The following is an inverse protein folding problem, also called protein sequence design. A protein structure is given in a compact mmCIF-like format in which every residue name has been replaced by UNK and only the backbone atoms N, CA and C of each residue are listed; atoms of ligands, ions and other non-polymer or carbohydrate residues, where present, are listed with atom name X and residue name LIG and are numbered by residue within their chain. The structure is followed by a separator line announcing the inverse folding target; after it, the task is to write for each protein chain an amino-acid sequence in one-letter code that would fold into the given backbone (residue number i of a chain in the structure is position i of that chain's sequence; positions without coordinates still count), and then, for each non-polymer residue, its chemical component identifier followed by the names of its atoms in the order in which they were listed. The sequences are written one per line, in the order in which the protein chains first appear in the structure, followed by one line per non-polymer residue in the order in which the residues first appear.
data_IF_014386883815
#
_entry.id   IF_014386883815
#
_cell.length_a   1.000
_cell.length_b   1.000
_cell.length_c   1.000
_cell.angle_alpha   90.00
_cell.angle_beta   90.00
_cell.angle_gamma   90.00
#
_symmetry.space_group_name_H-M   'P 1'
#
loop_
_entity.id
_entity.type
_entity.pdbx_description
1 polymer ?
#
# COMPACT_ATOMS: atom_id res chain seq x y z
N UNK A 1 -7.58 -44.71 -33.95
CA UNK A 1 -7.25 -43.21 -34.81
C UNK A 1 -8.29 -42.39 -33.87
N UNK A 2 -9.40 -42.60 -34.39
CA UNK A 2 -10.87 -41.55 -33.36
C UNK A 2 -10.50 -41.31 -31.92
N UNK A 3 -9.98 -42.69 -31.33
CA UNK A 3 -10.14 -42.82 -29.67
C UNK A 3 -8.89 -41.80 -29.58
N UNK A 4 -7.83 -41.80 -30.59
CA UNK A 4 -6.70 -41.30 -29.51
C UNK A 4 -6.80 -39.44 -30.04
N UNK A 5 -7.71 -39.16 -30.70
CA UNK A 5 -7.98 -37.74 -31.35
C UNK A 5 -9.04 -37.33 -30.18
N UNK A 6 -9.63 -38.05 -29.67
CA UNK A 6 -10.85 -37.49 -28.05
C UNK A 6 -9.79 -37.75 -26.89
N UNK A 7 -8.84 -38.31 -26.98
CA UNK A 7 -7.94 -38.52 -25.33
C UNK A 7 -7.52 -37.59 -25.40
N UNK A 8 -6.36 -36.98 -26.64
CA UNK A 8 -5.85 -35.70 -26.74
C UNK A 8 -6.68 -34.66 -27.08
N UNK A 9 -7.95 -34.31 -27.25
CA UNK A 9 -8.86 -33.17 -27.41
C UNK A 9 -9.26 -33.73 -25.26
N UNK A 10 -9.47 -34.52 -24.74
CA UNK A 10 -9.87 -34.27 -23.48
C UNK A 10 -8.67 -33.84 -22.46
N UNK A 11 -7.73 -34.29 -23.10
CA UNK A 11 -6.41 -33.94 -22.16
C UNK A 11 -5.98 -32.97 -22.05
N UNK A 12 -6.06 -32.11 -23.30
CA UNK A 12 -6.04 -30.58 -23.09
C UNK A 12 -7.25 -29.83 -22.53
N UNK A 13 -7.84 -29.67 -22.45
CA UNK A 13 -9.93 -30.10 -21.70
C UNK A 13 -9.35 -29.47 -20.50
N UNK A 14 -8.93 -30.77 -19.69
CA UNK A 14 -8.69 -31.06 -18.41
C UNK A 14 -7.49 -29.81 -18.23
N UNK A 15 -6.17 -29.87 -19.06
CA UNK A 15 -4.95 -29.12 -18.83
C UNK A 15 -5.33 -27.65 -18.41
N UNK A 16 -6.23 -27.49 -19.60
CA UNK A 16 -6.44 -26.30 -19.68
C UNK A 16 -7.40 -25.60 -18.43
N UNK A 17 -8.27 -26.23 -17.91
CA UNK A 17 -9.05 -26.59 -16.95
C UNK A 17 -8.10 -26.28 -15.54
N UNK A 18 -7.21 -27.07 -15.21
CA UNK A 18 -6.12 -27.46 -14.34
C UNK A 18 -5.33 -25.80 -14.22
N UNK A 19 -5.13 -25.66 -15.40
CA UNK A 19 -3.94 -24.39 -15.23
C UNK A 19 -5.23 -23.19 -14.99
N UNK A 20 -6.47 -22.87 -15.86
CA UNK A 20 -6.82 -21.84 -15.04
C UNK A 20 -7.25 -21.88 -14.31
N UNK A 21 -7.79 -23.23 -13.33
CA UNK A 21 -7.78 -23.45 -11.83
C UNK A 21 -6.45 -22.75 -10.82
N UNK A 22 -5.37 -23.09 -11.08
CA UNK A 22 -4.10 -22.73 -10.85
C UNK A 22 -3.90 -21.47 -11.25
N UNK A 23 -4.52 -20.75 -12.07
CA UNK A 23 -4.56 -19.06 -12.53
C UNK A 23 -5.21 -18.43 -11.53
N UNK A 24 -6.51 -18.67 -11.22
CA UNK A 24 -7.45 -18.16 -10.26
C UNK A 24 -7.03 -18.56 -8.77
N UNK A 25 -6.65 -19.63 -8.53
CA UNK A 25 -6.05 -19.73 -6.72
C UNK A 25 -4.95 -19.16 -7.05
N UNK A 26 -3.68 -18.62 -7.81
CA UNK A 26 -2.96 -17.73 -7.71
C UNK A 26 -3.64 -16.67 -7.61
N UNK A 27 -4.10 -15.80 -8.35
CA UNK A 27 -4.78 -14.69 -8.63
C UNK A 27 -5.89 -13.79 -7.15
N UNK A 28 -6.54 -15.27 -7.00
CA UNK A 28 -7.86 -15.36 -5.31
C UNK A 28 -6.75 -15.34 -4.24
N UNK A 29 -5.25 -15.42 -4.09
CA UNK A 29 -4.62 -15.45 -2.90
C UNK A 29 -4.20 -14.24 -2.95
N UNK A 30 -4.39 -12.91 -3.78
CA UNK A 30 -4.97 -11.72 -3.66
C UNK A 30 -6.13 -11.33 -3.53
N UNK A 31 -6.83 -11.78 -2.79
CA UNK A 31 -7.76 -11.21 -1.73
C UNK A 31 -6.31 -10.45 -0.78
N UNK A 32 -6.61 -8.80 -1.15
CA UNK A 32 -6.11 -8.05 0.55
C UNK A 32 -7.11 -8.47 1.38
N UNK A 33 -6.62 -9.48 2.09
CA UNK A 33 -6.75 -9.48 3.63
C UNK A 33 -6.33 -8.33 3.73
N UNK A 34 -6.86 -7.34 4.26
CA UNK A 34 -6.24 -6.03 4.71
C UNK A 34 -5.42 -6.92 5.89
N UNK A 35 -4.34 -7.09 5.76
CA UNK A 35 -3.52 -7.09 7.42
C UNK A 35 -4.56 -6.33 8.14
N UNK A 36 -4.72 -6.34 9.38
CA UNK A 36 -4.92 -5.73 10.07
C UNK A 36 -3.95 -4.81 10.67
N UNK A 37 -3.17 -4.08 9.97
CA UNK A 37 -2.71 -2.75 10.01
C UNK A 37 -3.00 -2.30 11.47
N UNK A 38 -2.65 -2.56 12.48
CA UNK A 38 -3.09 -1.63 13.56
C UNK A 38 -4.03 -0.68 13.64
N UNK A 39 -5.34 -1.26 14.12
CA UNK A 39 -5.73 0.06 14.64
C UNK A 39 -6.21 1.34 14.37
N UNK A 40 -5.70 1.91 13.04
CA UNK A 40 -6.42 3.19 12.66
C UNK A 40 -7.86 2.75 12.37
N UNK A 41 -8.63 2.94 13.14
CA UNK A 41 -10.14 3.79 12.97
C UNK A 41 -9.87 4.38 11.85
N UNK A 42 -10.93 3.89 10.65
CA UNK A 42 -11.26 5.09 9.73
C UNK A 42 -12.04 6.14 10.24
N UNK A 43 -11.57 7.25 10.22
CA UNK A 43 -12.69 8.70 10.94
C UNK A 43 -13.59 8.36 10.09
N UNK A 44 -14.56 7.72 10.36
CA UNK A 44 -15.80 7.09 9.67
C UNK A 44 -17.00 7.78 10.72
N UNK A 45 -16.90 8.33 12.13
CA UNK A 45 -17.74 9.10 12.86
C UNK A 45 -17.69 11.02 12.72
N UNK A 46 -18.31 11.38 12.86
CA UNK A 46 -18.29 12.85 12.87
C UNK A 46 -17.26 13.14 14.32
N UNK A 47 -17.65 12.46 15.46
CA UNK A 47 -16.95 12.13 16.28
C UNK A 47 -15.44 12.19 16.52
N UNK A 48 -15.10 11.23 15.69
CA UNK A 48 -13.65 11.29 15.38
C UNK A 48 -12.44 12.37 14.85
N UNK A 49 -12.96 13.05 14.28
CA UNK A 49 -12.95 14.57 13.72
C UNK A 49 -12.41 15.57 14.84
N UNK A 50 -13.42 15.34 15.97
CA UNK A 50 -12.90 15.59 17.44
C UNK A 50 -11.81 15.41 18.11
N UNK A 51 -11.52 14.12 17.98
CA UNK A 51 -9.98 13.94 18.37
C UNK A 51 -8.76 14.48 17.34
N UNK A 52 -9.09 14.25 16.46
CA UNK A 52 -8.31 14.90 15.42
C UNK A 52 -7.70 16.20 15.33
N UNK A 53 -8.46 17.07 16.11
CA UNK A 53 -8.99 18.65 16.95
C UNK A 53 -8.09 18.75 18.45
N UNK A 54 -7.92 17.42 19.03
CA UNK A 54 -7.32 17.28 20.61
C UNK A 54 -5.73 17.50 19.84
N UNK A 55 -5.88 18.87 19.14
CA UNK A 55 -4.40 19.58 19.28
C UNK A 55 -3.60 20.15 20.41
N UNK A 56 -4.16 19.70 22.10
CA UNK A 56 -3.61 20.27 22.78
C UNK A 56 -2.45 20.14 23.43
N UNK A 57 -1.43 19.48 22.08
CA UNK A 57 -0.32 19.70 21.87
C UNK A 57 0.38 21.18 21.58
N UNK A 58 1.40 21.98 22.36
CA UNK A 58 1.59 23.49 21.73
C UNK A 58 1.74 23.30 20.47
N UNK A 59 1.14 24.26 19.75
CA UNK A 59 1.07 24.52 18.16
C UNK A 59 2.60 24.52 17.87
N UNK A 60 2.81 24.13 16.78
CA UNK A 60 3.93 24.34 16.31
C UNK A 60 3.89 25.10 14.79
N UNK A 61 4.23 26.21 15.05
CA UNK A 61 4.27 27.36 14.15
C UNK A 61 5.09 26.74 12.67
N UNK A 62 4.23 26.98 11.57
CA UNK A 62 5.24 26.71 10.36
C UNK A 62 6.71 27.78 10.55
N UNK A 63 7.59 27.36 10.05
CA UNK A 63 9.06 27.99 9.79
C UNK A 63 8.50 29.00 8.80
N UNK A 64 9.18 30.00 9.09
CA UNK A 64 9.36 31.33 8.06
C UNK A 64 9.69 31.14 6.83
N UNK A 65 10.82 29.86 6.55
CA UNK A 65 11.42 29.49 5.38
C UNK A 65 10.23 28.47 4.58
N UNK A 66 9.01 28.07 4.93
CA UNK A 66 8.39 27.00 4.67
C UNK A 66 6.78 27.50 4.83
N UNK A 67 6.83 29.03 4.69
CA UNK A 67 5.60 29.58 4.15
C UNK A 67 4.71 29.36 3.20
N UNK A 68 5.09 29.36 2.29
CA UNK A 68 4.86 28.91 0.43
C UNK A 68 5.24 27.66 0.22
N UNK A 69 4.13 27.60 -0.61
CA UNK A 69 4.26 25.95 -1.22
C UNK A 69 5.86 25.96 -2.17
N UNK A 70 6.44 26.67 -2.76
CA UNK A 70 7.57 26.86 -3.65
C UNK A 70 8.60 26.83 -2.86
N UNK A 71 8.50 26.84 -1.49
CA UNK A 71 9.75 26.74 -0.68
C UNK A 71 9.46 25.73 0.19
N UNK A 72 8.33 25.09 0.37
CA UNK A 72 8.15 23.86 0.81
C UNK A 72 9.05 22.85 0.06
N UNK A 73 8.33 22.53 -1.25
CA UNK A 73 8.97 22.11 -2.37
C UNK A 73 10.36 22.25 -2.20
N UNK A 74 10.84 23.38 -2.62
CA UNK A 74 12.56 23.65 -2.46
C UNK A 74 13.12 22.65 -1.39
N UNK A 75 12.43 23.01 -0.31
CA UNK A 75 12.89 22.39 0.96
C UNK A 75 13.08 20.78 1.09
N UNK A 76 11.99 20.73 0.65
CA UNK A 76 11.95 19.01 0.11
C UNK A 76 12.80 18.03 -0.81
N UNK A 77 12.79 19.13 -1.66
CA UNK A 77 14.02 18.27 -2.43
C UNK A 77 15.74 18.77 -2.17
N UNK A 78 15.48 19.50 -1.14
CA UNK A 78 16.94 19.62 -0.92
C UNK A 78 17.31 19.22 0.17
N UNK A 79 16.41 18.98 1.37
CA UNK A 79 16.88 18.72 2.65
C UNK A 79 15.88 17.80 3.11
N UNK A 80 15.21 17.11 2.38
CA UNK A 80 14.43 15.96 3.14
C UNK A 80 15.46 14.53 2.66
N UNK A 81 16.03 14.81 1.52
CA UNK A 81 17.21 13.23 1.14
C UNK A 81 18.24 13.22 2.51
N UNK A 82 18.15 14.37 2.78
CA UNK A 82 19.80 14.19 3.85
C UNK A 82 19.01 13.77 4.98
N UNK A 83 17.92 14.43 5.80
CA UNK A 83 17.24 14.04 6.49
C UNK A 83 16.88 12.28 6.58
N UNK A 84 16.71 11.89 5.62
CA UNK A 84 16.18 10.15 5.70
C UNK A 84 17.46 9.60 5.41
N UNK A 85 18.84 9.79 4.84
CA UNK A 85 19.86 9.25 4.71
C UNK A 85 20.43 9.13 6.43
N UNK A 86 20.62 10.54 6.92
CA UNK A 86 21.49 10.27 8.34
C UNK A 86 20.05 9.72 9.29
N UNK A 87 18.77 9.35 8.93
CA UNK A 87 18.06 8.73 10.26
C UNK A 87 18.30 6.91 9.61
N UNK A 88 19.06 6.66 8.54
CA UNK A 88 19.12 5.56 8.67
C UNK A 88 20.41 5.06 9.04
N UNK A 89 20.95 6.22 9.25
CA UNK A 89 22.49 5.74 10.04
C UNK A 89 22.78 5.38 11.89
N UNK A 90 22.49 4.12 12.02
CA UNK A 90 22.42 3.63 13.28
C UNK A 90 23.09 4.18 14.15
N UNK A 91 22.60 5.04 15.40
CA UNK A 91 23.34 5.79 16.69
C UNK A 91 24.11 4.65 17.28
N UNK A 92 25.51 4.51 16.78
CA UNK A 92 26.58 4.42 17.56
C UNK A 92 26.78 5.15 18.82
#
# INVERSE_FOLDING_TARGET
MVANITISLLAIVLGSLGMLLLLLMWFGGMTIEPEPESAIDPILDPKDQATIYDMDGPFIPIPDHLKTADEMVAWMIRDMPRLTAEAQKPRR
#
